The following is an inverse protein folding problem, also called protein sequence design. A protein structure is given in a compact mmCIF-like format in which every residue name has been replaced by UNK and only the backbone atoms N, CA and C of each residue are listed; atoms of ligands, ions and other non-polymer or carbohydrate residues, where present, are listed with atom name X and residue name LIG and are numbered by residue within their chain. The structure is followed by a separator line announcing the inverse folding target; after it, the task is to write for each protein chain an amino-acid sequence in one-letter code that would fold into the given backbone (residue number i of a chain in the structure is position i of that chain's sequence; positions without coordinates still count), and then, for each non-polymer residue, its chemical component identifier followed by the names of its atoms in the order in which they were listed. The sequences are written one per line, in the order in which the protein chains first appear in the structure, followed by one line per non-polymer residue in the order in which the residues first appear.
data_IF_254457778656
#
_entry.id   IF_254457778656
#
_cell.length_a   1.000
_cell.length_b   1.000
_cell.length_c   1.000
_cell.angle_alpha   90.00
_cell.angle_beta   90.00
_cell.angle_gamma   90.00
#
_symmetry.space_group_name_H-M   'P 1'
#
loop_
_entity.id
_entity.type
_entity.pdbx_description
1 polymer ?
#
# COMPACT_ATOMS: atom_id res chain seq x y z
N UNK A 1 -11.98 -51.10 -9.24
CA UNK A 1 -11.86 -49.86 -9.70
C UNK A 1 -12.50 -49.09 -8.84
N UNK A 2 -12.59 -48.57 -7.55
CA UNK A 2 -13.68 -47.32 -6.71
C UNK A 2 -13.40 -46.03 -7.34
N UNK A 3 -14.45 -46.10 -8.49
CA UNK A 3 -14.90 -44.42 -9.31
C UNK A 3 -14.47 -43.26 -7.74
N UNK A 4 -14.01 -42.86 -7.25
CA UNK A 4 -13.65 -41.48 -6.48
C UNK A 4 -14.75 -40.71 -6.96
N UNK A 5 -15.58 -40.91 -7.71
CA UNK A 5 -16.38 -39.72 -8.52
C UNK A 5 -17.67 -39.38 -7.97
N UNK A 6 -17.74 -39.85 -5.87
CA UNK A 6 -18.76 -39.85 -5.71
C UNK A 6 -18.57 -38.00 -4.53
N UNK A 7 -17.47 -38.25 -4.20
CA UNK A 7 -17.71 -36.33 -3.35
C UNK A 7 -17.44 -34.94 -4.63
N UNK A 8 -18.52 -34.75 -4.89
CA UNK A 8 -18.78 -33.22 -5.22
C UNK A 8 -18.59 -32.64 -3.90
N UNK A 9 -18.63 -32.69 -2.89
CA UNK A 9 -18.47 -31.70 -1.90
C UNK A 9 -17.53 -32.35 -0.89
N UNK A 10 -16.55 -31.89 -0.10
CA UNK A 10 -15.31 -32.14 1.01
C UNK A 10 -15.89 -30.98 1.84
N UNK A 11 -16.52 -30.77 2.94
CA UNK A 11 -16.58 -30.23 4.21
C UNK A 11 -15.69 -30.71 5.13
N UNK A 12 -14.88 -29.95 5.99
CA UNK A 12 -13.79 -30.20 6.99
C UNK A 12 -13.88 -29.47 7.92
N UNK A 13 -14.86 -28.23 7.52
CA UNK A 13 -14.77 -27.15 9.00
C UNK A 13 -14.31 -27.48 10.32
N UNK A 14 -13.52 -27.02 11.07
CA UNK A 14 -13.26 -26.97 12.45
C UNK A 14 -13.49 -28.70 13.01
N UNK A 15 -12.38 -29.17 12.13
CA UNK A 15 -12.11 -30.16 12.84
C UNK A 15 -10.63 -30.37 13.45
N UNK A 16 -9.76 -29.23 13.27
CA UNK A 16 -8.40 -29.15 14.05
C UNK A 16 -7.39 -30.04 13.42
N UNK A 17 -7.69 -29.95 11.78
CA UNK A 17 -6.72 -30.73 10.64
C UNK A 17 -5.35 -29.83 10.79
N UNK A 18 -4.27 -30.27 10.80
CA UNK A 18 -3.46 -29.64 10.44
C UNK A 18 -2.27 -30.14 9.54
N UNK A 19 -1.25 -29.29 8.87
CA UNK A 19 -0.29 -29.86 8.21
C UNK A 19 -0.37 -28.89 6.58
N UNK A 20 -0.38 -29.66 5.39
CA UNK A 20 -0.42 -28.61 3.97
C UNK A 20 -1.67 -29.32 3.27
N UNK A 21 -1.86 -28.11 2.60
CA UNK A 21 -3.15 -29.23 1.83
C UNK A 21 -2.27 -29.44 0.85
N UNK A 22 -2.48 -31.19 0.06
CA UNK A 22 -1.61 -31.85 -0.56
C UNK A 22 -2.40 -31.52 -2.01
N UNK A 23 -0.69 -31.34 -2.57
CA UNK A 23 -0.91 -31.24 -4.27
C UNK A 23 -2.15 -31.78 -5.11
N UNK A 24 -1.77 -33.36 -4.62
CA UNK A 24 -2.86 -34.19 -5.28
C UNK A 24 -4.29 -33.85 -5.05
N UNK A 25 -4.93 -33.07 -4.30
CA UNK A 25 -6.33 -32.68 -4.50
C UNK A 25 -6.60 -31.61 -5.12
N UNK A 26 -5.86 -31.52 -6.70
CA UNK A 26 -5.84 -30.92 -7.72
C UNK A 26 -6.46 -32.08 -8.63
N UNK A 27 -6.50 -33.25 -8.34
CA UNK A 27 -7.02 -34.79 -8.91
C UNK A 27 -8.44 -35.02 -9.07
N UNK A 28 -9.04 -34.10 -7.72
CA UNK A 28 -10.33 -34.36 -7.55
C UNK A 28 -11.51 -33.68 -8.71
N UNK A 29 -10.96 -33.54 -9.73
CA UNK A 29 -11.87 -33.17 -10.95
C UNK A 29 -13.53 -32.61 -10.85
N UNK A 30 -13.92 -33.34 -10.15
CA UNK A 30 -15.28 -33.36 -10.02
C UNK A 30 -15.47 -32.53 -8.83
N UNK A 31 -15.00 -32.04 -8.13
CA UNK A 31 -15.67 -30.94 -6.92
C UNK A 31 -16.17 -29.97 -7.11
N UNK A 32 -17.23 -29.60 -6.13
CA UNK A 32 -17.51 -28.15 -6.84
C UNK A 32 -17.17 -27.55 -5.16
N UNK A 33 -17.17 -28.31 -4.26
CA UNK A 33 -17.14 -27.44 -2.84
C UNK A 33 -16.05 -28.02 -2.14
N UNK A 34 -15.39 -27.19 -1.69
CA UNK A 34 -14.36 -27.39 -0.49
C UNK A 34 -14.01 -26.58 0.32
N UNK A 35 -14.44 -27.05 1.67
CA UNK A 35 -14.73 -25.99 2.36
C UNK A 35 -13.35 -26.76 4.16
N UNK A 36 -12.41 -26.12 4.17
CA UNK A 36 -11.53 -26.55 5.39
C UNK A 36 -11.22 -25.63 5.96
N UNK A 37 -12.05 -24.59 6.22
CA UNK A 37 -11.79 -23.14 6.97
C UNK A 37 -11.59 -23.76 8.89
N UNK A 38 -11.57 -22.98 9.16
CA UNK A 38 -11.20 -22.79 10.97
C UNK A 38 -10.28 -24.24 11.19
N UNK A 39 -9.65 -24.61 10.48
CA UNK A 39 -8.46 -25.45 11.04
C UNK A 39 -7.24 -24.88 10.93
N UNK A 40 -6.14 -25.57 11.65
CA UNK A 40 -4.68 -25.78 12.20
C UNK A 40 -4.15 -25.63 10.65
N UNK A 41 -4.74 -25.92 8.96
CA UNK A 41 -3.66 -26.03 8.15
C UNK A 41 -2.85 -24.94 7.89
N UNK A 42 -1.96 -25.22 7.79
CA UNK A 42 -0.10 -24.32 7.71
C UNK A 42 0.22 -24.71 6.05
N UNK A 43 1.24 -23.96 5.80
CA UNK A 43 2.41 -23.65 4.34
C UNK A 43 1.59 -22.93 3.59
N UNK A 44 1.95 -23.40 2.09
CA UNK A 44 1.06 -22.57 1.15
C UNK A 44 -0.23 -23.34 0.63
N UNK A 45 -0.93 -22.36 0.11
CA UNK A 45 -2.04 -22.75 -1.28
C UNK A 45 -1.47 -23.18 -2.16
N UNK A 46 -1.39 -25.00 -2.60
CA UNK A 46 -0.86 -25.30 -3.98
C UNK A 46 -1.41 -24.75 -4.72
N UNK A 47 -0.44 -24.49 -6.01
CA UNK A 47 -1.22 -24.47 -7.61
C UNK A 47 -2.00 -25.16 -7.97
N UNK A 48 -1.93 -26.62 -7.61
CA UNK A 48 -2.89 -27.58 -8.39
C UNK A 48 -4.27 -27.30 -7.96
N UNK A 49 -4.79 -26.67 -6.75
CA UNK A 49 -5.85 -26.01 -6.81
C UNK A 49 -6.32 -25.50 -7.77
N UNK A 50 -5.84 -24.56 -9.10
CA UNK A 50 -6.38 -24.05 -9.88
C UNK A 50 -6.85 -24.90 -11.36
N UNK A 51 -6.47 -26.31 -10.77
CA UNK A 51 -7.03 -27.41 -12.20
C UNK A 51 -8.12 -28.02 -11.23
N UNK A 52 -8.95 -27.48 -10.11
CA UNK A 52 -10.45 -27.79 -10.22
C UNK A 52 -11.69 -27.09 -11.25
N UNK A 53 -11.37 -27.29 -11.98
CA UNK A 53 -12.43 -26.26 -12.73
C UNK A 53 -14.13 -25.98 -12.38
N UNK A 54 -14.37 -27.31 -11.92
CA UNK A 54 -15.81 -27.55 -11.68
C UNK A 54 -16.21 -26.62 -10.52
N UNK A 55 -15.25 -26.37 -9.32
CA UNK A 55 -15.40 -26.02 -8.24
C UNK A 55 -15.97 -24.66 -8.00
N UNK A 56 -17.06 -24.60 -7.32
CA UNK A 56 -17.76 -23.66 -7.10
C UNK A 56 -17.64 -22.73 -5.50
N UNK A 57 -17.14 -23.43 -4.62
CA UNK A 57 -17.04 -22.92 -3.47
C UNK A 57 -16.09 -23.23 -2.93
N UNK A 58 -14.95 -22.67 -2.37
CA UNK A 58 -13.68 -22.27 -2.02
C UNK A 58 -13.50 -21.69 -0.48
N UNK A 59 -13.25 -22.37 0.40
CA UNK A 59 -13.14 -21.74 1.69
C UNK A 59 -12.12 -22.48 3.01
N UNK A 60 -10.85 -21.48 3.00
CA UNK A 60 -10.13 -22.04 3.53
C UNK A 60 -9.34 -20.94 4.59
N UNK A 61 -10.16 -20.09 5.11
CA UNK A 61 -10.70 -19.03 6.21
C UNK A 61 -10.38 -19.33 7.07
N UNK A 62 -9.75 -18.64 8.19
CA UNK A 62 -9.35 -19.23 9.80
C UNK A 62 -8.39 -20.23 9.66
N UNK A 63 -7.59 -20.35 8.78
CA UNK A 63 -5.86 -21.16 8.71
C UNK A 63 -5.10 -20.80 9.21
N UNK A 64 -3.82 -21.16 9.24
CA UNK A 64 -2.70 -20.73 9.13
C UNK A 64 -2.13 -20.69 8.24
N UNK A 65 -2.44 -20.73 7.21
CA UNK A 65 -1.98 -21.06 5.21
C UNK A 65 -0.83 -19.30 5.77
N UNK A 66 0.21 -19.40 4.78
CA UNK A 66 1.53 -18.63 4.59
C UNK A 66 1.54 -18.83 2.98
N UNK A 67 2.30 -17.76 2.60
CA UNK A 67 2.85 -17.27 1.24
C UNK A 67 2.00 -16.76 0.23
N UNK A 68 2.06 -16.65 -0.70
CA UNK A 68 1.36 -16.21 -1.92
C UNK A 68 0.01 -16.79 -2.16
N UNK A 69 -1.24 -16.23 -2.84
CA UNK A 69 -2.19 -16.34 -2.92
C UNK A 69 -1.60 -17.01 -4.61
N UNK A 70 -1.57 -18.34 -4.96
CA UNK A 70 -1.22 -18.81 -6.27
C UNK A 70 -2.52 -17.61 -7.58
N UNK A 71 -1.88 -17.38 -8.64
CA UNK A 71 -2.12 -17.04 -9.89
C UNK A 71 -3.46 -18.17 -10.62
N UNK A 72 -2.74 -19.58 -10.30
CA UNK A 72 -3.95 -20.27 -10.81
C UNK A 72 -5.06 -20.47 -10.25
N UNK A 73 -5.26 -19.97 -9.17
CA UNK A 73 -6.37 -19.64 -8.57
C UNK A 73 -7.39 -19.50 -9.65
N UNK A 74 -6.94 -17.84 -10.46
CA UNK A 74 -7.46 -17.70 -11.55
C UNK A 74 -8.17 -18.43 -12.59
N UNK A 75 -8.14 -19.70 -12.42
CA UNK A 75 -8.60 -21.03 -13.82
C UNK A 75 -9.81 -21.46 -13.27
N UNK A 76 -9.97 -21.16 -12.28
CA UNK A 76 -11.58 -21.65 -11.30
C UNK A 76 -12.66 -21.51 -12.11
N UNK A 77 -13.00 -21.06 -13.11
CA UNK A 77 -14.21 -20.54 -14.22
C UNK A 77 -15.49 -21.17 -13.50
N UNK A 78 -15.51 -21.56 -13.12
CA UNK A 78 -17.21 -21.78 -12.13
C UNK A 78 -17.05 -21.56 -10.70
N UNK A 79 -15.90 -20.59 -10.44
CA UNK A 79 -16.01 -20.15 -8.65
C UNK A 79 -16.92 -19.39 -8.53
N UNK A 80 -17.99 -19.49 -7.67
CA UNK A 80 -18.90 -18.26 -7.26
C UNK A 80 -18.25 -17.62 -5.97
N UNK A 81 -17.94 -18.54 -4.95
CA UNK A 81 -17.37 -18.25 -2.96
C UNK A 81 -15.92 -18.22 -3.00
N UNK A 82 -14.77 -17.41 -2.91
CA UNK A 82 -13.87 -17.75 -2.29
C UNK A 82 -13.42 -16.79 -0.92
N UNK A 83 -13.21 -17.37 -0.20
CA UNK A 83 -12.99 -16.81 1.18
C UNK A 83 -11.42 -17.59 1.61
N UNK A 84 -10.46 -16.26 1.76
CA UNK A 84 -9.17 -16.88 2.24
C UNK A 84 -9.02 -15.45 3.24
N UNK A 85 -9.65 -15.68 3.93
CA UNK A 85 -9.84 -14.47 4.98
C UNK A 85 -9.37 -15.02 6.26
N UNK A 86 -8.65 -14.13 6.94
CA UNK A 86 -8.19 -14.95 8.65
C UNK A 86 -6.73 -15.66 8.62
N UNK A 87 -6.05 -15.62 7.63
CA UNK A 87 -4.67 -16.12 7.13
C UNK A 87 -3.45 -15.56 7.46
N UNK A 88 -2.03 -16.13 6.71
CA UNK A 88 -1.28 -15.42 7.08
C UNK A 88 -0.86 -14.77 5.61
N UNK A 89 -1.38 -14.69 4.66
CA UNK A 89 -1.05 -14.93 3.33
C UNK A 89 -0.55 -13.57 3.10
N UNK A 90 0.82 -13.50 2.67
CA UNK A 90 1.30 -12.56 1.80
C UNK A 90 1.71 -12.04 0.52
N UNK A 91 1.93 -10.96 -0.26
CA UNK A 91 2.09 -10.83 -1.53
C UNK A 91 1.06 -9.93 -2.11
N UNK A 92 1.32 -9.84 -3.36
CA UNK A 92 -0.39 -9.16 -4.06
C UNK A 92 -1.23 -9.87 -4.11
N UNK A 93 -2.19 -9.19 -4.63
CA UNK A 93 -3.62 -10.04 -5.50
C UNK A 93 -3.61 -10.39 -6.27
N UNK A 94 -3.69 -11.73 -6.93
CA UNK A 94 -3.13 -11.60 -8.32
C UNK A 94 -4.11 -11.39 -9.27
N UNK A 95 -3.93 -10.74 -10.00
CA UNK A 95 -4.64 -9.76 -11.04
C UNK A 95 -5.63 -10.81 -12.05
N UNK A 96 -4.58 -12.64 -12.33
CA UNK A 96 -5.81 -13.36 -12.80
C UNK A 96 -6.81 -14.18 -11.65
N UNK A 97 -7.04 -13.24 -10.89
CA UNK A 97 -8.85 -13.49 -10.39
C UNK A 97 -9.57 -12.54 -10.71
N UNK A 98 -9.14 -11.78 -11.85
CA UNK A 98 -10.17 -10.90 -12.68
C UNK A 98 -10.77 -12.00 -13.96
N UNK A 99 -10.12 -12.94 -13.78
CA UNK A 99 -10.98 -14.54 -14.62
C UNK A 99 -11.93 -15.12 -14.49
N UNK A 100 -12.06 -14.93 -13.41
CA UNK A 100 -13.40 -15.99 -12.37
C UNK A 100 -14.55 -14.80 -12.27
N UNK A 101 -15.30 -15.15 -13.70
CA UNK A 101 -16.26 -14.30 -14.46
C UNK A 101 -17.78 -14.68 -13.45
N UNK A 102 -17.81 -16.01 -13.07
CA UNK A 102 -18.53 -15.96 -12.04
C UNK A 102 -18.30 -15.39 -10.51
N UNK A 103 -17.87 -14.94 -9.89
CA UNK A 103 -17.51 -14.93 -8.58
C UNK A 103 -18.56 -13.85 -8.23
N UNK A 104 -19.00 -13.89 -7.38
CA UNK A 104 -20.02 -12.89 -6.08
C UNK A 104 -19.29 -13.00 -5.09
N UNK A 105 -18.65 -13.61 -4.27
CA UNK A 105 -17.69 -13.12 -2.98
C UNK A 105 -16.68 -13.69 -3.51
N UNK A 106 -15.67 -12.66 -2.92
CA UNK A 106 -14.24 -12.72 -2.37
C UNK A 106 -13.81 -11.92 -1.29
N UNK A 107 -13.60 -12.74 -0.17
CA UNK A 107 -13.03 -12.55 0.71
C UNK A 107 -11.50 -12.87 1.19
N UNK A 108 -10.75 -11.71 0.98
CA UNK A 108 -9.20 -11.37 1.50
C UNK A 108 -8.94 -10.93 2.60
N UNK A 109 -10.26 -10.10 3.70
CA UNK A 109 -9.59 -9.62 4.43
C UNK A 109 -8.39 -10.00 5.76
N UNK A 110 -7.95 -9.50 7.12
CA UNK A 110 -7.49 -10.13 8.06
C UNK A 110 -6.17 -10.53 7.39
N UNK A 111 -5.32 -10.57 6.58
CA UNK A 111 -4.19 -11.30 5.51
C UNK A 111 -3.13 -10.12 6.04
N UNK A 112 -1.98 -10.07 5.26
CA UNK A 112 -1.03 -9.49 5.21
C UNK A 112 -0.69 -8.99 4.08
N UNK A 113 -1.62 -9.33 2.78
CA UNK A 113 -1.21 -8.86 1.23
C UNK A 113 -0.79 -7.41 1.08
N UNK A 114 0.06 -7.15 0.19
CA UNK A 114 0.46 -5.95 -0.01
C UNK A 114 0.05 -5.38 -1.60
N UNK A 115 1.04 -4.48 -1.48
CA UNK A 115 0.47 -3.85 -3.35
C UNK A 115 -0.45 -3.23 -3.22
N UNK A 116 -0.98 -2.86 -4.89
CA UNK A 116 -2.49 -2.22 -5.15
C UNK A 116 -3.32 -3.33 -5.43
N UNK A 117 -4.50 -2.56 -5.68
CA UNK A 117 -6.14 -3.59 -6.04
C UNK A 117 -5.89 -3.76 -7.37
N UNK A 118 -5.32 -5.40 -7.64
CA UNK A 118 -5.38 -5.13 -9.39
C UNK A 118 -6.76 -4.65 -9.83
N UNK A 119 -6.84 -3.58 -11.20
CA UNK A 119 -7.99 -3.50 -12.02
C UNK A 119 -8.40 -4.58 -12.74
N UNK A 120 -8.37 -5.73 -12.81
CA UNK A 120 -9.03 -6.87 -13.63
C UNK A 120 -10.05 -7.45 -12.43
N UNK A 121 -10.05 -7.17 -11.04
CA UNK A 121 -11.37 -7.67 -10.58
C UNK A 121 -12.37 -6.36 -10.48
N UNK A 122 -11.91 -5.24 -11.41
CA UNK A 122 -13.10 -4.48 -11.88
C UNK A 122 -14.09 -5.67 -13.56
N UNK A 123 -13.71 -6.73 -13.96
CA UNK A 123 -14.09 -7.33 -14.58
C UNK A 123 -15.36 -8.77 -14.36
N UNK A 124 -15.26 -8.72 -12.53
CA UNK A 124 -15.97 -10.08 -12.33
C UNK A 124 -17.09 -8.89 -11.82
N UNK A 125 -17.97 -9.16 -13.09
CA UNK A 125 -19.54 -8.08 -12.89
C UNK A 125 -20.89 -9.33 -11.88
N UNK A 126 -20.10 -9.96 -11.71
CA UNK A 126 -21.26 -10.62 -10.77
C UNK A 126 -21.17 -10.83 -9.12
N UNK A 127 -19.36 -9.56 -9.08
CA UNK A 127 -19.22 -9.68 -7.66
C UNK A 127 -20.71 -8.53 -6.56
N UNK A 128 -20.62 -9.65 -5.67
CA UNK A 128 -21.45 -8.44 -4.33
C UNK A 128 -21.03 -8.67 -3.46
N UNK A 129 -20.10 -9.41 -2.88
CA UNK A 129 -18.94 -8.98 -2.07
C UNK A 129 -17.94 -9.08 -2.01
N UNK A 130 -17.03 -7.68 -1.62
CA UNK A 130 -15.67 -7.83 -2.04
C UNK A 130 -14.88 -7.13 -0.31
N UNK A 131 -14.53 -7.94 0.70
CA UNK A 131 -13.86 -7.83 1.68
C UNK A 131 -12.10 -8.01 0.92
N UNK A 132 -11.46 -7.21 1.66
CA UNK A 132 -10.03 -6.49 1.71
C UNK A 132 -9.34 -5.93 2.82
N UNK A 133 -10.22 -5.83 3.99
CA UNK A 133 -9.96 -4.73 5.10
C UNK A 133 -9.21 -5.84 5.66
N UNK A 134 -7.82 -5.22 6.77
CA UNK A 134 -7.00 -5.73 7.35
C UNK A 134 -6.12 -6.12 7.05
N UNK A 135 -5.34 -5.60 5.80
CA UNK A 135 -4.23 -5.90 5.01
C UNK A 135 -3.31 -4.83 4.99
N UNK A 136 -2.44 -4.72 4.28
CA UNK A 136 -1.03 -4.04 3.88
C UNK A 136 -1.56 -3.16 2.22
N UNK A 137 -2.50 -3.37 2.17
CA UNK A 137 -2.76 -2.69 0.65
C UNK A 137 -2.66 -1.57 -0.02
N UNK A 138 -2.10 -1.20 -0.82
CA UNK A 138 -1.66 0.07 -0.74
C UNK A 138 -1.98 0.95 -2.36
N UNK A 139 -2.34 1.85 -2.64
CA UNK A 139 -2.67 2.79 -3.79
C UNK A 139 -4.16 2.95 -3.89
N UNK A 140 -4.76 3.62 -4.90
CA UNK A 140 -5.93 4.15 -5.18
C UNK A 140 -7.16 2.83 -5.34
N UNK A 141 -8.18 2.90 -4.99
CA UNK A 141 -9.20 2.17 -5.11
C UNK A 141 -9.37 2.39 -6.59
N UNK A 142 -9.17 1.28 -7.54
CA UNK A 142 -9.65 2.13 -9.01
C UNK A 142 -10.95 2.23 -9.32
N UNK A 143 -11.35 3.09 -10.17
CA UNK A 143 -12.74 3.25 -11.06
C UNK A 143 -13.07 2.35 -11.01
N UNK A 144 -12.93 1.31 -11.93
CA UNK A 144 -13.47 -0.07 -12.57
C UNK A 144 -14.23 -0.57 -11.15
N UNK A 145 -13.58 -1.04 -9.88
CA UNK A 145 -14.27 -1.23 -8.63
C UNK A 145 -15.36 -0.56 -8.45
N UNK A 146 -14.86 0.66 -8.80
CA UNK A 146 -16.51 1.39 -8.06
C UNK A 146 -17.36 1.49 -9.06
N UNK A 147 -17.41 0.71 -9.92
CA UNK A 147 -18.35 0.48 -11.19
C UNK A 147 -19.07 -0.50 -11.21
N UNK A 148 -18.89 -1.72 -10.48
CA UNK A 148 -19.28 -2.80 -9.79
C UNK A 148 -20.42 -2.38 -9.16
N UNK A 149 -21.61 -2.35 -10.16
CA UNK A 149 -22.90 -1.81 -10.37
C UNK A 149 -23.79 -3.17 -9.40
N UNK A 150 -23.06 -4.37 -8.91
CA UNK A 150 -23.64 -4.76 -8.25
C UNK A 150 -22.94 -5.69 -6.69
N UNK A 151 -21.83 -4.55 -6.27
CA UNK A 151 -21.52 -4.75 -4.89
C UNK A 151 -22.20 -4.23 -3.84
N UNK A 152 -23.00 -5.10 -2.96
CA UNK A 152 -23.92 -4.74 -1.88
C UNK A 152 -23.02 -4.73 -0.86
N UNK A 153 -21.65 -5.24 -0.39
CA UNK A 153 -20.93 -5.11 0.54
C UNK A 153 -19.30 -5.17 -0.07
N UNK A 154 -18.87 -4.08 0.13
CA UNK A 154 -17.34 -3.46 -0.22
C UNK A 154 -16.61 -3.15 0.99
N UNK A 155 -15.63 -3.84 2.22
CA UNK A 155 -14.97 -3.14 2.85
C UNK A 155 -13.63 -3.47 2.85
N UNK A 156 -12.54 -2.11 2.62
CA UNK A 156 -11.11 -2.03 1.97
C UNK A 156 -10.82 -1.32 3.26
N UNK A 157 -11.15 -1.23 4.32
CA UNK A 157 -10.88 -0.62 5.39
C UNK A 157 -9.65 -1.15 6.06
N UNK A 158 -8.88 -0.11 6.65
CA UNK A 158 -7.90 -0.74 7.59
C UNK A 158 -6.63 -1.39 6.82
N UNK A 159 -6.76 -0.78 5.65
CA UNK A 159 -5.43 -1.00 4.63
C UNK A 159 -4.54 0.46 4.57
N UNK A 160 -3.38 0.56 3.98
CA UNK A 160 -3.13 1.66 3.44
C UNK A 160 -3.09 2.31 2.11
N UNK A 161 -4.66 1.90 1.54
CA UNK A 161 -5.08 2.71 0.58
C UNK A 161 -5.35 4.14 0.75
N UNK A 162 -4.34 5.09 0.17
CA UNK A 162 -4.07 6.38 0.12
C UNK A 162 -5.14 7.34 1.21
N UNK A 163 -4.57 7.01 2.46
CA UNK A 163 -4.40 8.68 3.24
C UNK A 163 -3.53 9.40 1.77
N UNK A 164 -3.98 10.32 1.19
CA UNK A 164 -3.46 11.19 0.11
C UNK A 164 -2.76 11.83 1.01
N UNK A 165 -1.49 12.24 1.75
CA UNK A 165 -0.84 13.39 2.97
C UNK A 165 -0.91 14.74 1.37
N UNK A 166 -2.16 15.15 1.52
CA UNK A 166 -2.21 16.59 0.84
C UNK A 166 -1.19 17.32 1.29
N UNK A 167 0.12 17.37 0.95
CA UNK A 167 1.04 18.34 1.22
C UNK A 167 -0.18 20.05 1.69
N UNK A 168 -0.46 20.37 2.58
CA UNK A 168 -1.27 21.50 2.11
C UNK A 168 -0.31 22.85 1.74
N UNK A 169 -1.14 23.16 0.99
CA UNK A 169 -0.48 24.62 0.31
C UNK A 169 0.12 25.25 1.91
N UNK A 170 -0.47 25.69 2.81
CA UNK A 170 -0.22 26.02 3.68
C UNK A 170 1.33 25.64 4.51
N UNK A 171 1.23 24.63 4.41
CA UNK A 171 2.86 24.18 5.25
C UNK A 171 3.79 24.51 4.30
N UNK A 172 3.98 24.95 2.54
CA UNK A 172 4.34 25.84 1.53
C UNK A 172 5.15 27.21 2.20
N UNK A 173 3.71 27.75 2.53
CA UNK A 173 3.62 29.08 2.88
C UNK A 173 4.53 29.92 3.71
N UNK A 174 4.51 28.77 4.45
CA UNK A 174 5.42 29.15 5.80
C UNK A 174 6.44 29.67 5.23
N UNK A 175 7.15 29.25 4.29
CA UNK A 175 8.73 29.80 4.58
C UNK A 175 9.03 31.17 3.54
N UNK A 176 8.12 31.64 2.91
CA UNK A 176 8.28 32.89 1.96
C UNK A 176 8.61 34.14 3.21
N UNK A 177 7.83 34.32 4.36
CA UNK A 177 7.77 35.33 5.57
C UNK A 177 9.12 35.25 6.04
N UNK A 178 9.17 33.78 6.41
CA UNK A 178 10.17 33.72 7.31
C UNK A 178 11.49 33.69 6.60
N UNK A 179 11.85 33.64 5.38
CA UNK A 179 12.68 34.16 4.42
C UNK A 179 13.24 35.57 4.35
N UNK A 180 11.73 36.39 3.99
CA UNK A 180 11.97 37.52 3.64
C UNK A 180 12.68 38.50 5.41
N UNK A 181 12.04 37.73 6.46
CA UNK A 181 12.23 38.01 7.96
C UNK A 181 13.69 37.76 7.68
N UNK A 182 14.40 37.20 7.72
CA UNK A 182 16.03 37.17 7.80
C UNK A 182 16.50 37.73 6.61
N UNK A 183 15.99 38.19 5.64
CA UNK A 183 16.91 39.16 5.02
C UNK A 183 16.91 40.19 5.22
N UNK A 184 15.55 40.83 6.03
CA UNK A 184 15.84 42.02 6.61
C UNK A 184 16.29 41.59 7.92
N UNK A 185 16.83 41.09 8.34
CA UNK A 185 17.82 40.65 9.85
C UNK A 185 19.56 40.95 9.38
N UNK A 186 19.32 40.32 8.08
CA UNK A 186 20.76 41.07 7.40
C UNK A 186 21.22 42.50 7.15
N UNK A 187 20.01 43.31 6.39
CA UNK A 187 20.10 44.27 5.79
C UNK A 187 20.19 45.04 6.55
N UNK A 188 19.85 44.66 8.02
CA UNK A 188 19.93 45.90 8.96
C UNK A 188 21.05 46.05 9.71
N UNK A 189 21.77 44.37 10.17
CA UNK A 189 23.05 44.03 10.65
C UNK A 189 23.81 44.56 9.86
N UNK A 190 23.56 44.85 8.36
CA UNK A 190 25.01 45.18 7.28
C UNK A 190 24.90 46.64 7.45
N UNK A 191 23.81 47.46 7.68
CA UNK A 191 23.36 48.80 7.86
C UNK A 191 24.15 49.48 8.99
N UNK A 192 23.92 48.92 9.97
CA UNK A 192 24.41 49.12 11.68
C UNK A 192 26.02 48.60 11.65
N UNK A 193 26.80 47.75 10.71
CA UNK A 193 28.22 47.64 10.78
C UNK A 193 28.61 48.95 9.98
N UNK A 194 27.89 49.47 8.74
CA UNK A 194 28.29 50.06 7.95
C UNK A 194 28.38 51.82 8.64
N UNK A 195 27.22 52.07 9.43
CA UNK A 195 26.81 53.35 10.46
C UNK A 195 28.06 53.34 11.63
N UNK A 196 28.70 52.23 12.12
CA UNK A 196 29.31 52.19 13.37
C UNK A 196 31.05 52.39 12.47
N UNK A 197 31.12 51.76 11.18
CA UNK A 197 32.41 52.16 10.74
C UNK A 197 31.93 53.67 10.58
N UNK A 198 31.57 53.97 10.01
CA UNK A 198 31.61 56.36 9.56
C UNK A 198 31.70 56.86 10.90
N UNK A 199 31.52 56.45 11.92
CA UNK A 199 31.86 56.91 13.39
C UNK A 199 33.06 56.57 14.22
N UNK A 200 33.56 55.38 13.58
CA UNK A 200 35.30 55.40 14.41
C UNK A 200 36.06 55.97 13.40
N UNK A 201 36.48 57.47 13.37
CA UNK A 201 37.43 57.88 12.74
C UNK A 201 39.36 57.77 13.20
N UNK A 202 39.17 56.91 14.34
CA UNK A 202 40.75 57.11 14.69
C UNK A 202 41.43 55.67 14.36
N UNK A 203 40.83 54.58 13.27
CA UNK A 203 41.84 54.08 12.80
C UNK A 203 41.85 52.57 13.51
N UNK A 204 41.69 52.72 14.37
CA UNK A 204 42.06 51.03 15.32
C UNK A 204 40.87 50.48 15.15
N UNK A 205 40.36 49.10 14.55
CA UNK A 205 39.32 48.07 14.59
C UNK A 205 39.62 47.76 15.94
N UNK A 206 38.60 47.58 16.72
CA UNK A 206 38.13 46.78 17.97
C UNK A 206 37.68 45.77 17.72
N UNK A 207 38.16 44.33 18.72
CA UNK A 207 37.38 43.18 18.95
C UNK A 207 35.87 42.99 18.13
N UNK A 208 35.52 43.91 18.72
CA UNK A 208 33.98 44.16 18.58
C UNK A 208 33.53 44.25 16.99
N UNK A 209 34.37 44.76 15.85
CA UNK A 209 34.33 44.74 14.30
C UNK A 209 34.93 43.63 13.94
N UNK A 210 35.99 42.95 14.55
CA UNK A 210 36.22 41.50 14.43
C UNK A 210 34.99 40.63 14.73
N UNK A 211 33.95 40.36 15.56
CA UNK A 211 32.70 39.56 16.06
C UNK A 211 31.86 40.21 15.11
N UNK A 212 31.67 41.22 15.05
CA UNK A 212 30.33 42.15 14.10
C UNK A 212 31.07 41.28 12.50
N UNK A 213 31.82 41.31 11.65
CA UNK A 213 32.55 41.02 10.80
C UNK A 213 32.17 39.21 10.54
N UNK A 214 32.69 38.39 11.58
CA UNK A 214 32.17 36.57 11.89
C UNK A 214 30.88 37.01 11.71
N UNK A 215 30.25 37.43 12.25
CA UNK A 215 28.80 37.59 12.73
C UNK A 215 27.97 37.50 10.87
N UNK A 216 28.54 38.73 10.38
CA UNK A 216 28.23 39.13 9.06
C UNK A 216 28.65 37.91 7.79
N UNK A 217 29.52 37.17 8.08
CA UNK A 217 30.13 35.96 7.13
C UNK A 217 29.45 34.68 7.52
N UNK A 218 29.07 34.52 8.87
CA UNK A 218 28.16 32.98 9.51
C UNK A 218 26.72 33.64 8.60
N UNK A 219 26.48 34.22 8.87
CA UNK A 219 25.06 34.58 8.59
C UNK A 219 24.80 34.77 7.08
N UNK A 220 25.82 35.08 6.41
CA UNK A 220 25.64 35.12 4.89
C UNK A 220 26.24 33.41 3.98
N UNK A 221 26.87 32.67 5.02
CA UNK A 221 26.81 31.14 4.74
C UNK A 221 25.48 30.60 5.17
N UNK A 222 25.00 30.84 6.03
CA UNK A 222 23.57 30.32 6.60
C UNK A 222 22.63 30.24 5.55
N UNK A 223 22.36 31.54 4.95
CA UNK A 223 21.33 32.41 3.62
C UNK A 223 21.67 31.61 2.54
N UNK A 224 23.63 30.92 2.23
CA UNK A 224 23.80 30.28 1.11
C UNK A 224 23.09 28.97 1.29
N UNK A 225 23.22 27.80 2.68
CA UNK A 225 22.78 26.73 2.48
C UNK A 225 21.29 26.55 2.39
N UNK A 226 20.45 27.39 3.20
CA UNK A 226 19.30 27.55 2.91
C UNK A 226 18.99 27.98 1.44
N UNK A 227 19.14 28.55 0.56
CA UNK A 227 18.94 28.74 -0.73
C UNK A 227 19.15 26.96 -1.18
N UNK A 228 19.88 26.77 -1.47
CA UNK A 228 20.92 25.42 -1.50
C UNK A 228 19.57 24.27 -1.35
N UNK A 229 19.57 24.09 0.19
CA UNK A 229 18.49 23.41 0.79
C UNK A 229 17.16 23.76 0.00
N UNK A 230 16.64 24.35 -0.44
CA UNK A 230 14.97 24.91 -1.35
C UNK A 230 15.17 24.41 -2.67
N UNK A 231 16.60 24.78 -3.56
CA UNK A 231 17.07 24.14 -4.62
C UNK A 231 16.46 22.48 -4.26
N UNK A 232 17.35 22.08 -3.44
CA UNK A 232 17.17 20.38 -3.66
C UNK A 232 15.82 20.11 -2.96
N UNK A 233 14.97 20.66 -2.58
CA UNK A 233 13.75 20.08 -2.55
C UNK A 233 12.73 20.48 -3.53
N UNK A 234 12.89 21.26 -4.63
CA UNK A 234 12.47 21.79 -5.95
C UNK A 234 13.15 20.69 -6.89
N UNK A 235 13.78 19.87 -6.56
CA UNK A 235 13.95 19.03 -7.84
C UNK A 235 13.87 17.93 -7.10
N UNK A 236 13.81 17.58 -5.71
CA UNK A 236 12.96 16.56 -5.30
C UNK A 236 11.66 16.59 -6.13
N UNK A 237 10.82 17.45 -5.53
CA UNK A 237 9.80 17.65 -6.30
C UNK A 237 9.13 17.72 -7.52
N UNK A 238 10.70 17.85 -8.49
CA UNK A 238 10.48 17.75 -9.74
C UNK A 238 10.29 16.38 -10.34
N UNK A 239 10.88 15.66 -9.32
CA UNK A 239 11.42 14.15 -9.93
C UNK A 239 10.21 13.72 -9.65
N UNK A 240 9.31 13.88 -8.69
CA UNK A 240 8.42 13.21 -7.68
C UNK A 240 6.96 13.46 -9.07
N UNK A 241 6.77 14.66 -9.61
CA UNK A 241 5.90 14.90 -11.07
C UNK A 241 6.38 14.09 -12.21
N UNK A 242 7.27 13.53 -12.54
CA UNK A 242 7.87 13.12 -13.77
C UNK A 242 7.39 12.24 -14.08
N UNK A 243 6.51 11.24 -14.00
CA UNK A 243 6.05 9.94 -14.24
C UNK A 243 4.79 10.10 -14.04
#
# INVERSE_FOLDING_TARGET
MYTIHKYNTIILNSKNLSGSIPPEIGQLSYLKELDLSANNISETIPSELGKLTNLETLYLNHCKLTGTIPSDLGNLSNLKSLDLSHCNLIGIIPPDLGNLSNLASLKLSHNNLSGTIPSELGKLSKLETLYLNNNNLTGPIQTELKNLSKINSMNVCDNHTEKKKKIKISDILLHPIFIIAIIVIDIILICYSVHKRKKSKDGKKSLLDFIVMFIIIVLSIYSVLVIVYILLMLLAFSSYHGD
#
